data_IF_470016503139
#
_entry.id   IF_470016503139
#
_cell.length_a   1.000
_cell.length_b   1.000
_cell.length_c   1.000
_cell.angle_alpha   90.00
_cell.angle_beta   90.00
_cell.angle_gamma   90.00
#
_symmetry.space_group_name_H-M   'P 1'
#
loop_
_entity.id
_entity.type
_entity.pdbx_description
1 polymer ?
#
# COMPACT_ATOMS: atom_id res chain seq x y z
N UNK A 1 9.03 14.52 -1.58
CA UNK A 1 8.40 15.00 -0.44
C UNK A 1 7.52 13.26 -0.07
N UNK A 2 8.10 12.62 1.01
CA UNK A 2 6.90 11.29 1.06
C UNK A 2 6.10 11.58 1.40
N UNK A 3 4.77 10.51 0.87
CA UNK A 3 3.68 10.19 1.23
C UNK A 3 3.13 8.79 1.87
N UNK A 4 2.44 9.44 2.92
CA UNK A 4 1.91 7.68 3.23
C UNK A 4 0.88 7.58 3.39
N UNK A 5 0.34 6.16 3.01
CA UNK A 5 -1.38 6.08 3.13
C UNK A 5 -1.32 5.22 4.08
N UNK A 6 -1.83 5.08 5.73
CA UNK A 6 -2.27 4.67 6.37
C UNK A 6 -3.13 3.81 6.67
N UNK A 7 -2.66 2.45 7.02
CA UNK A 7 -4.24 1.12 7.07
C UNK A 7 -5.04 1.46 8.24
N UNK A 8 -5.55 0.78 8.28
CA UNK A 8 -6.80 0.37 9.60
C UNK A 8 -5.84 -0.26 11.06
N UNK A 9 -4.62 -0.39 10.91
CA UNK A 9 -3.89 -0.98 11.79
C UNK A 9 -3.27 0.59 12.93
N UNK A 10 -4.21 1.17 13.90
CA UNK A 10 -3.48 2.31 14.48
C UNK A 10 -2.45 2.11 15.05
N UNK A 11 -1.93 0.71 15.65
CA UNK A 11 -0.41 0.70 16.17
C UNK A 11 0.32 0.42 15.74
N UNK A 12 0.27 0.06 14.54
CA UNK A 12 1.31 -0.12 13.24
C UNK A 12 1.51 1.26 12.52
N UNK A 13 0.12 1.73 12.83
CA UNK A 13 0.53 3.52 12.02
C UNK A 13 1.42 4.41 12.98
N UNK A 14 1.14 3.85 14.61
CA UNK A 14 1.70 4.67 15.49
C UNK A 14 3.06 4.62 15.28
N UNK A 15 3.63 3.47 15.71
CA UNK A 15 4.79 2.83 15.25
C UNK A 15 5.44 3.74 14.04
N UNK A 16 5.00 3.56 13.19
CA UNK A 16 5.78 4.14 11.78
C UNK A 16 6.06 5.81 11.73
N UNK A 17 4.96 6.14 12.97
CA UNK A 17 4.92 8.10 12.73
C UNK A 17 5.58 8.25 13.60
N UNK A 18 6.05 7.38 14.94
CA UNK A 18 7.22 8.09 15.47
C UNK A 18 8.00 7.47 15.66
N UNK A 19 9.05 6.95 14.15
CA UNK A 19 9.78 6.28 13.72
C UNK A 19 10.53 7.59 12.42
N UNK A 20 9.26 8.10 12.08
CA UNK A 20 9.34 9.13 10.69
C UNK A 20 9.89 10.67 11.45
N UNK A 21 9.10 10.26 13.03
CA UNK A 21 9.71 11.88 13.70
C UNK A 21 10.74 11.55 14.62
N UNK A 22 11.37 10.79 14.94
CA UNK A 22 13.02 9.98 15.54
C UNK A 22 13.50 10.47 14.42
N UNK A 23 13.50 10.09 13.31
CA UNK A 23 14.36 10.78 11.95
C UNK A 23 14.22 12.12 11.40
N UNK A 24 12.99 13.11 12.02
CA UNK A 24 12.87 14.34 11.43
C UNK A 24 12.69 14.26 9.60
N UNK A 25 11.97 13.07 9.45
CA UNK A 25 11.13 13.20 7.86
C UNK A 25 10.23 13.70 7.71
N UNK A 26 10.12 14.81 6.88
CA UNK A 26 9.31 15.31 6.17
C UNK A 26 8.20 14.24 5.51
N UNK A 27 7.23 14.05 5.96
CA UNK A 27 5.55 13.20 5.03
C UNK A 27 4.22 13.88 5.23
N UNK A 28 3.48 13.44 4.05
CA UNK A 28 2.35 13.63 4.29
C UNK A 28 1.74 12.59 4.47
N UNK A 29 0.68 12.65 5.08
CA UNK A 29 -0.14 11.54 5.77
C UNK A 29 -1.78 11.45 5.09
N UNK A 30 -1.82 10.39 4.64
CA UNK A 30 -3.01 10.18 3.99
C UNK A 30 -3.68 8.63 4.43
N UNK A 31 -4.86 8.73 4.70
CA UNK A 31 -5.64 7.44 4.47
C UNK A 31 -5.77 6.41 3.64
N UNK A 32 -5.49 5.30 3.90
CA UNK A 32 -5.88 3.73 2.69
C UNK A 32 -6.81 4.28 1.96
N UNK A 33 -8.69 5.31 2.41
CA UNK A 33 -9.28 5.58 1.94
C UNK A 33 -9.31 6.67 0.78
N UNK A 34 -8.05 7.33 0.75
CA UNK A 34 -7.56 8.71 -0.18
C UNK A 34 -6.76 8.00 -1.40
N UNK A 35 -6.82 6.58 -1.64
CA UNK A 35 -5.83 5.92 -2.45
C UNK A 35 -6.89 5.34 -3.51
N UNK A 36 -7.23 6.54 -4.78
CA UNK A 36 -7.53 6.55 -6.02
C UNK A 36 -6.76 5.53 -6.75
N UNK A 37 -8.06 5.27 -8.24
CA UNK A 37 -7.56 3.96 -9.05
C UNK A 37 -5.98 4.19 -9.87
N UNK A 38 -6.12 5.76 -9.65
CA UNK A 38 -4.90 6.57 -10.60
C UNK A 38 -3.98 6.01 -9.88
N UNK A 39 -3.50 6.23 -8.57
CA UNK A 39 -2.40 6.12 -7.64
C UNK A 39 -2.39 4.44 -7.53
N UNK A 40 -3.23 3.79 -7.68
CA UNK A 40 -3.25 2.48 -7.26
C UNK A 40 -2.60 1.70 -8.51
N UNK A 41 -3.05 2.15 -9.89
CA UNK A 41 -2.01 1.99 -11.04
C UNK A 41 -0.78 1.75 -10.66
N UNK A 42 -0.67 3.11 -10.69
CA UNK A 42 0.98 3.87 -10.56
C UNK A 42 2.01 3.04 -9.85
N UNK A 43 1.42 2.68 -8.40
CA UNK A 43 1.89 1.64 -7.73
C UNK A 43 1.99 0.52 -8.46
N UNK A 44 1.04 -0.34 -8.83
CA UNK A 44 0.68 -1.89 -9.75
C UNK A 44 2.10 -1.76 -10.76
N UNK A 45 2.20 -0.58 -11.78
CA UNK A 45 3.19 -0.46 -12.76
C UNK A 45 4.30 -0.43 -12.45
N UNK A 46 4.99 0.19 -11.07
CA UNK A 46 6.28 0.39 -10.21
C UNK A 46 6.33 -0.81 -9.34
N UNK A 47 5.87 -1.81 -9.30
CA UNK A 47 5.80 -3.35 -8.12
C UNK A 47 6.55 -3.83 -9.38
N UNK A 48 7.41 -4.88 -8.80
CA UNK A 48 7.88 -6.15 -9.50
C UNK A 48 7.00 -7.11 -9.06
N UNK A 49 6.00 -7.24 -8.33
CA UNK A 49 4.79 -8.00 -7.97
C UNK A 49 3.90 -7.55 -7.40
N UNK A 50 3.10 -7.03 -8.03
CA UNK A 50 1.82 -6.97 -7.68
C UNK A 50 1.06 -7.58 -6.24
N UNK A 51 1.71 -8.93 -5.93
CA UNK A 51 0.82 -9.33 -4.74
C UNK A 51 1.53 -8.61 -3.91
N UNK A 52 2.78 -8.24 -3.84
CA UNK A 52 3.31 -7.15 -2.55
C UNK A 52 2.61 -6.31 -2.22
N UNK A 53 1.75 -5.47 -2.85
CA UNK A 53 1.17 -4.34 -2.35
C UNK A 53 -0.79 -5.06 -2.30
N UNK A 54 -0.92 -6.15 -2.15
CA UNK A 54 -2.12 -7.17 -1.31
C UNK A 54 -2.02 -7.61 0.06
N UNK A 55 -2.67 -7.40 0.72
CA UNK A 55 -2.70 -7.93 2.16
C UNK A 55 -2.59 -9.37 2.14
N UNK A 56 -1.58 -10.02 2.74
CA UNK A 56 -1.25 -11.56 2.96
C UNK A 56 -2.56 -12.15 2.46
N UNK A 57 -3.37 -12.02 2.92
CA UNK A 57 -4.60 -12.93 2.85
C UNK A 57 -5.39 -13.39 1.43
N UNK A 58 -4.63 -12.36 0.61
CA UNK A 58 -4.59 -12.46 -0.65
C UNK A 58 -3.23 -13.14 -1.72
N UNK A 59 -2.44 -13.51 -1.22
CA UNK A 59 -1.28 -14.17 -1.75
C UNK A 59 -1.43 -15.14 -1.88
N UNK A 60 -3.22 -16.24 -1.62
CA UNK A 60 -3.27 -17.61 -2.15
C UNK A 60 -3.59 -17.47 -4.06
N UNK A 61 -4.13 -15.75 -3.94
CA UNK A 61 -4.38 -15.78 -5.90
C UNK A 61 -3.07 -15.24 -6.59
N UNK A 62 -2.14 -15.50 -6.05
CA UNK A 62 -0.72 -15.59 -6.69
C UNK A 62 -0.83 -17.00 -7.44
N UNK A 63 -1.00 -18.04 -6.69
CA UNK A 63 -0.84 -19.47 -7.55
C UNK A 63 -2.30 -19.54 -8.33
N UNK A 64 -2.98 -18.82 -8.52
CA UNK A 64 -4.49 -18.40 -9.33
C UNK A 64 -3.64 -17.79 -11.04
N UNK A 65 -3.18 -18.33 -12.14
CA UNK A 65 -2.41 -17.63 -12.95
C UNK A 65 -3.70 -17.68 -14.13
N UNK A 66 -5.26 -17.66 -13.46
CA UNK A 66 -6.24 -17.40 -14.38
C UNK A 66 -7.15 -15.67 -14.20
N UNK A 67 -6.62 -14.81 -13.27
CA UNK A 67 -7.45 -13.78 -13.07
C UNK A 67 -6.17 -12.79 -13.64
N UNK A 68 -7.19 -11.83 -14.52
CA UNK A 68 -6.65 -10.66 -15.41
C UNK A 68 -6.35 -9.20 -14.04
N UNK A 69 -5.32 -9.26 -14.55
CA UNK A 69 -5.37 -7.17 -13.27
C UNK A 69 -6.57 -6.62 -13.32
N UNK A 70 -7.34 -7.11 -14.22
CA UNK A 70 -8.59 -5.65 -14.62
C UNK A 70 -9.66 -6.50 -13.60
N UNK A 71 -9.72 -8.24 -13.32
CA UNK A 71 -10.44 -8.35 -12.52
C UNK A 71 -9.93 -8.70 -11.00
N UNK A 72 -8.78 -8.49 -10.87
CA UNK A 72 -8.51 -8.31 -9.22
C UNK A 72 -8.74 -7.00 -9.23
N UNK A 73 -8.30 -5.68 -9.24
CA UNK A 73 -8.78 -4.34 -9.13
C UNK A 73 -10.19 -4.32 -8.76
#
# INVERSE_FOLDING_TARGET
MIKIYFGKDNALNQAIQSRLDSYHLDYQAFSSKDIDTKTLMEWLFRSTDIFELLSTKMLKYKLNTQITLSQFV
#
